data_IF_692908357408
#
_entry.id   IF_692908357408
#
_cell.length_a   1.000
_cell.length_b   1.000
_cell.length_c   1.000
_cell.angle_alpha   90.00
_cell.angle_beta   90.00
_cell.angle_gamma   90.00
#
_symmetry.space_group_name_H-M   'P 1'
#
loop_
_entity.id
_entity.type
_entity.pdbx_description
1 polymer ?
#
# COMPACT_ATOMS: atom_id res chain seq x y z
N UNK A 1 24.47 7.99 -22.49
CA UNK A 1 23.81 7.09 -23.25
C UNK A 1 24.00 5.83 -21.75
N UNK A 2 25.18 5.15 -22.16
CA UNK A 2 25.55 4.57 -21.14
C UNK A 2 25.23 4.33 -19.62
N UNK A 3 25.80 5.45 -19.13
CA UNK A 3 25.90 5.94 -18.10
C UNK A 3 24.39 5.90 -17.17
N UNK A 4 23.32 6.79 -18.25
CA UNK A 4 22.00 6.64 -17.50
C UNK A 4 21.28 5.16 -17.73
N UNK A 5 21.99 4.16 -18.41
CA UNK A 5 21.26 3.31 -18.79
C UNK A 5 22.06 2.21 -17.09
N UNK A 6 23.45 2.30 -16.90
CA UNK A 6 23.79 1.97 -15.76
C UNK A 6 23.27 2.55 -14.41
N UNK A 7 22.64 3.75 -14.43
CA UNK A 7 22.28 4.22 -13.39
C UNK A 7 20.61 3.73 -13.00
N UNK A 8 20.30 3.27 -14.51
CA UNK A 8 18.55 2.80 -14.34
C UNK A 8 18.65 1.09 -13.28
N UNK A 9 19.53 0.50 -13.62
CA UNK A 9 20.16 -0.74 -13.61
C UNK A 9 20.44 -0.69 -11.84
N UNK A 10 21.52 0.28 -11.15
CA UNK A 10 21.51 0.37 -10.10
C UNK A 10 20.24 0.62 -9.40
N UNK A 11 20.01 1.66 -9.97
CA UNK A 11 18.57 2.22 -9.21
C UNK A 11 17.68 1.17 -9.11
N UNK A 12 16.97 0.36 -10.12
CA UNK A 12 16.29 -0.90 -9.58
C UNK A 12 16.62 -2.03 -8.67
N UNK A 13 17.97 -2.28 -8.31
CA UNK A 13 18.25 -3.21 -7.79
C UNK A 13 18.70 -2.57 -6.11
N UNK A 14 18.63 -1.04 -6.33
CA UNK A 14 18.56 -0.69 -4.57
C UNK A 14 17.04 -0.64 -4.35
N UNK A 15 16.49 -0.01 -5.04
CA UNK A 15 14.88 -0.56 -4.66
C UNK A 15 14.40 -1.41 -4.89
N UNK A 16 15.09 -2.51 -5.53
CA UNK A 16 14.06 -3.79 -5.34
C UNK A 16 15.09 -4.34 -4.19
N UNK A 17 15.76 -4.23 -3.92
CA UNK A 17 16.55 -4.43 -2.11
C UNK A 17 15.94 -3.93 -1.08
N UNK A 18 15.48 -2.64 -1.44
CA UNK A 18 14.79 -1.57 -0.11
C UNK A 18 13.43 -2.73 -0.10
N UNK A 19 12.72 -2.92 -1.12
CA UNK A 19 11.26 -3.62 -0.90
C UNK A 19 11.48 -4.89 -0.66
N UNK A 20 12.54 -5.78 -0.65
CA UNK A 20 12.97 -6.91 -0.04
C UNK A 20 12.92 -6.96 1.27
N UNK A 21 14.32 -6.05 1.49
CA UNK A 21 14.21 -5.46 3.17
C UNK A 21 13.40 -5.47 4.14
N UNK A 22 12.54 -4.08 3.44
CA UNK A 22 11.41 -3.75 4.32
C UNK A 22 10.11 -4.76 4.55
N UNK A 23 9.76 -5.59 3.62
CA UNK A 23 8.58 -6.87 3.44
C UNK A 23 9.57 -7.88 4.37
N UNK A 24 10.76 -8.23 4.31
CA UNK A 24 11.34 -9.70 5.41
C UNK A 24 10.92 -9.04 6.83
N UNK A 25 11.71 -7.81 6.86
CA UNK A 25 11.69 -7.25 8.65
C UNK A 25 9.95 -7.04 8.62
N UNK A 26 9.39 -6.96 7.66
CA UNK A 26 7.50 -6.61 8.24
C UNK A 26 7.13 -8.08 8.23
N UNK A 27 7.27 -9.54 7.97
CA UNK A 27 7.07 -10.62 7.58
C UNK A 27 7.48 -11.26 9.33
N UNK A 28 8.96 -10.63 9.29
CA UNK A 28 9.04 -11.10 11.03
C UNK A 28 8.33 -10.48 11.88
N UNK A 29 8.40 -9.10 11.97
CA UNK A 29 7.43 -8.36 12.61
C UNK A 29 5.54 -9.45 13.12
N UNK A 30 5.08 -8.82 11.60
CA UNK A 30 3.76 -10.20 11.70
C UNK A 30 4.04 -11.32 12.58
N UNK A 31 4.89 -12.12 12.25
CA UNK A 31 5.38 -13.66 12.86
C UNK A 31 5.32 -13.44 14.35
N UNK A 32 5.91 -12.35 14.83
CA UNK A 32 6.06 -12.61 16.60
C UNK A 32 5.18 -11.56 16.58
N UNK A 33 4.68 -11.28 16.38
CA UNK A 33 3.63 -9.99 16.53
C UNK A 33 1.94 -11.30 16.95
N UNK A 34 2.02 -12.18 15.80
CA UNK A 34 0.90 -13.01 15.87
C UNK A 34 0.65 -14.08 16.72
N UNK A 35 2.27 -14.16 17.34
CA UNK A 35 2.84 -15.47 18.17
C UNK A 35 2.37 -14.88 19.73
N UNK A 36 2.37 -13.53 20.16
CA UNK A 36 2.75 -12.70 21.26
C UNK A 36 1.37 -12.46 21.40
N UNK A 37 0.91 -11.75 20.50
CA UNK A 37 -0.52 -11.31 20.75
C UNK A 37 -1.56 -11.88 20.11
N UNK A 38 -2.74 -11.73 20.73
CA UNK A 38 -4.06 -12.26 20.27
C UNK A 38 -4.42 -11.72 19.01
N UNK A 39 -5.56 -12.57 18.02
CA UNK A 39 -6.18 -11.91 16.86
C UNK A 39 -6.62 -10.69 16.56
N UNK A 40 -7.57 -10.83 17.92
CA UNK A 40 -8.16 -9.12 18.73
C UNK A 40 -7.08 -7.86 19.29
N UNK A 41 -6.35 -8.18 19.32
CA UNK A 41 -5.08 -7.13 19.73
C UNK A 41 -4.59 -6.86 18.32
N UNK A 42 -4.51 -7.38 17.52
CA UNK A 42 -3.76 -7.12 16.24
C UNK A 42 -4.72 -6.65 15.38
N UNK A 43 -5.82 -7.24 15.70
CA UNK A 43 -7.53 -6.40 14.98
C UNK A 43 -7.55 -5.21 15.19
N UNK A 44 -7.70 -4.40 16.48
CA UNK A 44 -7.28 -3.53 16.97
C UNK A 44 -6.57 -2.32 16.65
N UNK A 45 -5.43 -2.69 16.62
CA UNK A 45 -3.95 -2.10 15.68
C UNK A 45 -4.66 -2.18 13.68
N UNK A 46 -5.37 -3.10 13.45
CA UNK A 46 -5.74 -2.65 12.08
C UNK A 46 -7.10 -1.56 11.60
N UNK A 47 -7.61 -1.94 13.15
CA UNK A 47 -8.26 -0.67 13.15
C UNK A 47 -8.27 0.58 13.18
N UNK A 48 -7.03 0.75 14.00
CA UNK A 48 -6.48 1.97 14.30
C UNK A 48 -5.74 2.46 12.89
N UNK A 49 -5.24 1.48 12.25
CA UNK A 49 -4.43 1.64 10.99
C UNK A 49 -5.56 2.53 9.47
N UNK A 50 -6.67 1.97 9.82
CA UNK A 50 -7.61 2.25 8.62
C UNK A 50 -8.04 3.85 8.68
N UNK A 51 -8.79 4.54 9.68
CA UNK A 51 -8.78 6.15 9.42
C UNK A 51 -7.22 6.73 9.53
N UNK A 52 -5.90 6.34 9.88
CA UNK A 52 -4.78 6.98 9.46
C UNK A 52 -4.43 6.87 8.26
N UNK A 53 -4.78 5.36 8.02
CA UNK A 53 -4.49 5.39 6.21
C UNK A 53 -5.09 6.14 5.43
N UNK A 54 -6.51 6.64 6.07
CA UNK A 54 -7.10 7.18 4.88
C UNK A 54 -6.98 9.27 5.14
N UNK A 55 -6.44 9.33 5.91
CA UNK A 55 -6.28 10.11 6.40
C UNK A 55 -4.67 11.07 5.77
N UNK A 56 -3.75 9.96 5.67
CA UNK A 56 -2.75 10.26 4.85
C UNK A 56 -3.11 10.49 3.46
N UNK A 57 -3.70 9.13 3.18
CA UNK A 57 -4.48 9.09 1.25
C UNK A 57 -4.54 11.01 1.10
N UNK A 58 -6.07 11.49 2.28
CA UNK A 58 -7.05 12.07 1.87
C UNK A 58 -6.13 14.00 1.71
N UNK A 59 -4.55 13.35 2.51
CA UNK A 59 -4.20 15.01 2.39
C UNK A 59 -2.76 14.79 1.95
N UNK A 60 -2.72 13.30 1.11
CA UNK A 60 -1.18 13.48 0.10
C UNK A 60 -1.22 14.35 -1.24
N UNK A 61 -0.29 15.21 -1.06
CA UNK A 61 -0.31 16.59 -1.62
C UNK A 61 0.50 16.70 -3.15
N UNK A 62 1.36 14.98 -3.46
CA UNK A 62 1.97 14.78 -4.51
C UNK A 62 3.13 15.83 -4.62
N UNK A 63 3.44 17.06 -3.40
CA UNK A 63 4.80 17.39 -3.34
C UNK A 63 6.03 17.17 -3.59
N UNK A 64 5.95 16.06 -2.93
CA UNK A 64 7.62 15.16 -2.94
C UNK A 64 7.99 14.38 -4.91
N UNK A 65 6.55 14.31 -5.56
CA UNK A 65 6.31 13.77 -6.64
C UNK A 65 6.71 15.35 -7.43
N UNK A 66 6.35 16.52 -7.54
CA UNK A 66 6.34 17.58 -8.22
C UNK A 66 8.04 18.12 -7.58
N UNK A 67 8.80 17.82 -6.69
CA UNK A 67 10.13 18.20 -6.57
C UNK A 67 10.89 17.01 -7.32
N UNK A 68 10.54 16.21 -7.84
CA UNK A 68 11.16 15.15 -8.36
C UNK A 68 10.90 15.36 -9.88
N UNK A 69 9.97 15.87 -9.92
CA UNK A 69 9.43 16.05 -11.44
C UNK A 69 10.75 17.40 -11.85
N UNK A 70 10.61 18.50 -11.09
CA UNK A 70 10.37 20.07 -11.36
C UNK A 70 11.61 20.19 -12.48
N UNK A 71 11.75 20.52 -13.31
CA UNK A 71 13.19 21.17 -14.17
C UNK A 71 13.90 22.24 -13.33
N UNK A 72 13.20 23.15 -12.46
CA UNK A 72 13.65 24.18 -11.47
C UNK A 72 14.79 23.76 -10.91
N UNK A 73 15.39 24.46 -10.10
CA UNK A 73 16.28 24.01 -8.96
C UNK A 73 14.97 23.29 -7.44
N UNK A 74 15.42 22.32 -7.20
CA UNK A 74 13.92 22.01 -5.92
C UNK A 74 14.74 22.16 -5.13
N UNK A 75 16.16 22.70 -4.62
CA UNK A 75 16.36 23.02 -3.50
C UNK A 75 15.87 24.48 -3.03
N UNK A 76 15.41 25.29 -3.37
CA UNK A 76 14.93 26.68 -3.77
C UNK A 76 13.12 26.12 -2.80
N UNK A 77 12.88 25.37 -3.48
CA UNK A 77 11.11 24.56 -3.02
C UNK A 77 11.58 23.78 -1.53
N UNK A 78 12.50 23.56 -0.85
CA UNK A 78 12.49 22.44 -0.13
C UNK A 78 12.03 23.38 1.40
N UNK A 79 12.18 24.50 1.54
CA UNK A 79 12.04 25.13 2.76
C UNK A 79 10.33 25.38 2.94
N UNK A 80 9.64 25.48 1.77
CA UNK A 80 8.42 25.82 1.38
C UNK A 80 7.67 24.40 1.68
N UNK A 81 8.24 23.65 1.09
CA UNK A 81 7.48 21.86 1.37
C UNK A 81 7.86 21.79 2.30
N UNK A 82 8.64 21.95 3.41
CA UNK A 82 8.86 21.33 4.57
C UNK A 82 7.65 21.84 5.79
N UNK A 83 7.25 23.27 5.54
CA UNK A 83 6.05 24.21 6.23
C UNK A 83 5.18 23.16 5.50
N UNK A 84 4.54 22.92 4.33
CA UNK A 84 3.73 22.26 4.02
C UNK A 84 3.35 21.02 4.64
N UNK A 85 4.49 20.09 4.65
CA UNK A 85 4.80 19.08 5.29
C UNK A 85 4.60 19.06 6.85
N UNK A 86 4.77 19.99 7.61
CA UNK A 86 4.62 19.86 8.88
C UNK A 86 3.37 20.23 9.71
N UNK A 87 2.92 21.21 7.94
CA UNK A 87 0.96 22.22 8.58
C UNK A 87 0.61 20.47 8.39
N UNK A 88 0.74 19.72 7.40
CA UNK A 88 -0.19 18.71 7.22
C UNK A 88 0.17 17.50 8.52
N UNK A 89 0.98 17.43 8.43
CA UNK A 89 1.23 16.51 9.88
C UNK A 89 0.77 16.80 10.92
N UNK A 90 0.61 18.41 11.38
CA UNK A 90 0.05 18.87 12.31
C UNK A 90 -1.79 18.54 12.52
N UNK A 91 -2.55 18.79 11.00
CA UNK A 91 -3.43 18.57 10.56
C UNK A 91 -3.79 17.01 10.93
N UNK A 92 -3.14 16.32 9.93
CA UNK A 92 -3.64 14.94 10.58
C UNK A 92 -3.92 14.73 11.66
N UNK A 93 -2.78 14.72 12.68
CA UNK A 93 -2.70 14.71 14.02
C UNK A 93 -3.78 15.09 14.73
N UNK A 94 -4.16 16.83 14.72
CA UNK A 94 -5.42 16.89 15.12
C UNK A 94 -6.11 16.29 14.95
N UNK A 95 -7.17 15.87 13.38
CA UNK A 95 -8.14 15.20 13.25
C UNK A 95 -7.79 14.26 13.62
N UNK A 96 -7.10 12.78 13.45
CA UNK A 96 -7.18 11.34 14.23
C UNK A 96 -7.38 12.01 15.57
N UNK A 97 -6.23 12.53 16.58
CA UNK A 97 -6.74 12.86 17.96
C UNK A 97 -8.18 13.57 18.70
N UNK A 98 -8.77 14.18 17.68
CA UNK A 98 -10.35 14.73 17.84
C UNK A 98 -10.98 13.66 17.58
N UNK A 99 -11.11 12.64 16.56
CA UNK A 99 -12.05 12.00 16.02
C UNK A 99 -12.13 10.72 16.84
N UNK A 100 -10.99 10.05 17.46
CA UNK A 100 -10.24 8.91 17.86
C UNK A 100 -11.86 8.47 18.81
N UNK A 101 -12.65 9.03 19.66
CA UNK A 101 -13.36 8.35 20.26
C UNK A 101 -14.82 8.12 19.64
N UNK A 102 -14.58 8.12 18.06
CA UNK A 102 -15.84 8.68 17.75
C UNK A 102 -15.57 7.24 16.44
N UNK A 103 -14.28 6.77 16.55
CA UNK A 103 -13.68 5.42 15.18
C UNK A 103 -13.86 4.60 16.62
N UNK A 104 -13.66 4.67 17.50
CA UNK A 104 -13.57 3.95 19.60
C UNK A 104 -14.99 3.81 19.29
N UNK A 105 -16.37 3.93 19.14
CA UNK A 105 -17.64 4.09 19.02
C UNK A 105 -18.11 3.36 17.81
N UNK A 106 -17.71 3.85 16.39
CA UNK A 106 -17.71 3.29 15.46
C UNK A 106 -17.59 1.15 15.50
N UNK A 107 -16.52 1.49 15.78
CA UNK A 107 -15.76 -0.15 15.59
C UNK A 107 -16.30 -0.70 17.33
N UNK A 108 -16.96 -0.13 18.59
CA UNK A 108 -17.42 -0.85 19.52
C UNK A 108 -16.25 -1.28 20.31
N UNK A 109 -14.78 -0.84 19.87
CA UNK A 109 -13.88 -0.68 20.73
C UNK A 109 -12.93 -0.14 21.33
N UNK A 110 -12.21 -0.35 22.23
CA UNK A 110 -11.48 0.91 23.26
C UNK A 110 -10.64 1.23 22.46
N UNK A 111 -10.65 1.88 21.19
CA UNK A 111 -9.24 2.54 20.14
C UNK A 111 -8.77 3.61 20.48
N UNK A 112 -9.43 4.75 21.32
CA UNK A 112 -9.35 6.16 21.16
C UNK A 112 -7.99 6.23 21.75
N UNK A 113 -6.98 5.57 22.79
CA UNK A 113 -5.88 5.86 22.89
C UNK A 113 -5.18 5.82 22.17
N UNK A 114 -5.08 4.07 21.85
CA UNK A 114 -4.55 3.74 20.68
C UNK A 114 -4.22 4.39 18.99
N UNK A 115 -5.18 5.13 19.41
CA UNK A 115 -5.67 6.37 17.60
C UNK A 115 -4.78 7.64 18.28
N UNK A 116 -4.92 8.10 19.42
CA UNK A 116 -3.87 9.07 19.87
C UNK A 116 -2.58 8.61 19.14
N UNK A 117 -2.25 7.70 20.44
CA UNK A 117 -1.08 7.09 20.02
C UNK A 117 -0.78 7.77 18.77
N UNK A 118 -1.11 6.84 17.45
CA UNK A 118 -0.57 6.45 16.09
C UNK A 118 -0.76 7.85 15.53
N UNK A 119 -1.56 9.05 16.09
CA UNK A 119 -1.76 10.43 16.04
C UNK A 119 -0.52 11.07 15.67
N UNK A 120 0.38 10.81 16.72
CA UNK A 120 2.02 11.28 17.01
C UNK A 120 2.86 10.90 15.78
N UNK A 121 2.35 10.26 15.52
CA UNK A 121 3.13 9.57 13.82
C UNK A 121 3.56 10.47 13.00
N UNK A 122 2.06 11.40 12.19
CA UNK A 122 2.23 12.13 10.65
C UNK A 122 2.74 13.29 11.50
N UNK A 123 2.43 13.71 12.97
CA UNK A 123 3.82 14.95 13.24
C UNK A 123 5.21 15.04 13.27
N UNK A 124 5.09 13.59 13.61
CA UNK A 124 7.15 13.42 13.15
C UNK A 124 7.55 13.20 12.31
N UNK A 125 6.50 12.42 11.45
CA UNK A 125 6.74 12.29 9.74
C UNK A 125 6.83 13.80 9.06
N UNK A 126 6.49 14.68 10.07
CA UNK A 126 6.36 16.35 8.96
C UNK A 126 7.42 17.31 8.94
N UNK A 127 8.48 16.46 10.28
CA UNK A 127 9.55 17.07 10.27
C UNK A 127 10.65 16.56 9.72
N UNK A 128 10.34 15.53 9.43
CA UNK A 128 11.77 14.77 8.33
C UNK A 128 11.70 15.83 7.37
N UNK A 129 13.60 15.57 7.19
CA UNK A 129 14.05 16.48 6.33
C UNK A 129 13.40 16.20 4.61
N UNK A 130 12.84 17.73 4.12
CA UNK A 130 12.61 17.44 2.84
C UNK A 130 13.85 17.13 1.73
N UNK A 131 14.87 17.17 1.93
CA UNK A 131 15.90 17.25 1.46
C UNK A 131 16.23 15.99 1.08
N UNK A 132 15.29 14.24 1.80
CA UNK A 132 15.58 13.41 1.50
C UNK A 132 15.02 13.24 0.14
N UNK A 133 13.83 14.08 -0.70
CA UNK A 133 13.24 14.01 -2.02
C UNK A 133 14.68 14.14 -3.14
N UNK A 134 15.55 14.72 -2.86
CA UNK A 134 16.72 15.01 -3.79
C UNK A 134 17.91 13.48 -3.80
N UNK A 135 17.45 12.73 -2.79
CA UNK A 135 18.29 11.94 -3.15
C UNK A 135 17.58 10.47 -4.22
N UNK A 136 16.13 10.61 -4.60
CA UNK A 136 15.82 10.53 -5.57
C UNK A 136 15.92 10.96 -7.06
N UNK A 137 15.73 12.02 -6.67
CA UNK A 137 15.68 13.40 -8.15
C UNK A 137 17.18 13.53 -8.57
N UNK A 138 18.16 13.36 -7.79
CA UNK A 138 19.76 13.07 -7.98
C UNK A 138 20.44 11.80 -8.48
N UNK A 139 19.04 10.58 -8.38
CA UNK A 139 19.51 9.21 -8.72
C UNK A 139 20.40 8.59 -7.52
N UNK A 140 20.50 9.00 -6.68
CA UNK A 140 21.67 8.64 -4.88
C UNK A 140 20.45 7.54 -4.57
N UNK A 141 20.02 6.33 -5.28
CA UNK A 141 19.13 5.02 -4.67
C UNK A 141 19.62 4.43 -3.93
N UNK A 142 21.58 4.16 -4.02
CA UNK A 142 21.73 3.98 -2.43
C UNK A 142 21.47 4.83 -1.01
N UNK A 143 21.70 5.92 -0.96
CA UNK A 143 21.04 6.92 0.04
C UNK A 143 19.56 6.88 0.50
N UNK A 144 19.11 6.74 -0.49
CA UNK A 144 17.50 6.63 -0.50
C UNK A 144 17.21 4.91 0.30
N UNK A 145 18.18 4.10 -0.14
CA UNK A 145 17.88 2.51 0.41
C UNK A 145 18.43 2.70 1.60
N UNK A 146 19.53 3.40 2.18
CA UNK A 146 20.22 3.18 3.48
C UNK A 146 19.29 3.98 4.38
N UNK A 147 18.57 5.10 4.56
CA UNK A 147 18.02 5.87 5.12
C UNK A 147 16.54 5.00 5.21
N UNK A 148 15.94 4.72 4.46
CA UNK A 148 14.22 4.27 4.89
C UNK A 148 14.43 2.81 5.40
N UNK A 149 15.76 1.80 4.52
CA UNK A 149 15.75 0.31 4.92
C UNK A 149 16.73 0.32 6.58
N UNK A 150 17.26 1.83 7.20
CA UNK A 150 17.78 1.56 8.41
C UNK A 150 16.22 2.13 9.49
N UNK A 151 14.96 3.10 8.79
CA UNK A 151 14.48 3.71 9.94
C UNK A 151 12.93 2.24 9.57
N UNK A 152 13.02 1.42 8.52
CA UNK A 152 12.01 0.66 8.82
C UNK A 152 12.91 -0.77 9.64
N UNK A 153 14.20 -1.38 9.43
CA UNK A 153 14.60 -1.77 10.25
C UNK A 153 14.20 -1.60 11.81
N UNK A 154 14.85 0.09 12.34
CA UNK A 154 14.72 0.53 13.24
C UNK A 154 13.06 0.13 13.83
N UNK A 155 11.77 0.69 13.27
CA UNK A 155 10.80 -0.24 13.25
C UNK A 155 10.54 -1.05 13.63
N UNK A 156 10.78 -1.99 12.77
CA UNK A 156 10.23 -3.60 13.23
C UNK A 156 11.31 -3.98 14.46
N UNK A 157 12.29 -3.70 14.49
CA UNK A 157 12.90 -4.37 15.30
C UNK A 157 12.81 -3.42 16.79
N UNK A 158 12.46 -2.63 17.04
CA UNK A 158 12.12 -1.35 17.87
C UNK A 158 10.22 -2.55 18.05
N UNK A 159 9.37 -2.17 17.09
CA UNK A 159 8.48 -3.13 17.57
C UNK A 159 8.18 -4.64 17.87
N UNK A 160 9.01 -5.31 17.71
CA UNK A 160 9.89 -6.62 18.42
C UNK A 160 9.88 -6.73 19.80
N UNK A 161 10.83 -5.64 19.87
CA UNK A 161 11.43 -5.49 20.85
C UNK A 161 9.94 -5.40 22.39
N UNK A 162 9.91 -4.15 21.92
CA UNK A 162 8.64 -3.28 22.65
C UNK A 162 6.97 -5.15 23.05
N UNK A 163 6.97 -5.54 21.74
CA UNK A 163 6.02 -6.76 22.33
C UNK A 163 6.50 -8.00 23.10
N UNK A 164 7.96 -7.80 22.64
CA UNK A 164 8.72 -8.69 24.01
C UNK A 164 8.87 -8.65 25.42
N UNK A 165 8.78 -7.00 25.41
CA UNK A 165 8.59 -6.51 26.30
C UNK A 165 7.24 -6.11 27.62
N UNK A 166 6.05 -5.39 26.46
CA UNK A 166 4.99 -5.27 26.87
C UNK A 166 3.86 -6.23 26.56
N UNK A 167 4.43 -6.82 25.99
CA UNK A 167 3.36 -8.20 25.71
C UNK A 167 1.69 -7.61 25.21
N UNK A 168 1.52 -6.53 24.50
CA UNK A 168 0.43 -5.87 24.33
C UNK A 168 0.67 -5.23 22.70
N UNK A 169 -0.96 -4.94 22.34
CA UNK A 169 -1.16 -4.37 21.22
C UNK A 169 -0.58 -3.00 20.96
N UNK A 170 -0.48 -2.39 22.34
CA UNK A 170 0.38 -0.74 22.54
C UNK A 170 1.59 -0.61 21.88
N UNK A 171 2.52 -2.19 21.89
CA UNK A 171 3.58 -2.30 21.14
C UNK A 171 3.59 -2.02 19.53
N UNK A 172 2.51 -2.00 18.84
CA UNK A 172 2.56 -1.94 17.33
C UNK A 172 2.14 -0.57 17.16
N UNK A 173 1.46 0.43 17.77
CA UNK A 173 1.41 2.20 17.54
C UNK A 173 3.11 2.06 17.95
N UNK A 174 3.44 1.63 19.00
CA UNK A 174 4.88 2.40 19.88
C UNK A 174 5.58 2.07 18.40
N UNK A 175 5.75 1.32 18.23
CA UNK A 175 6.86 0.75 16.88
C UNK A 175 6.82 1.72 15.79
N UNK A 176 5.73 1.83 15.16
CA UNK A 176 5.47 2.60 14.28
C UNK A 176 5.71 4.22 14.57
N UNK A 177 6.17 4.93 15.56
CA UNK A 177 6.48 5.67 16.57
C UNK A 177 7.72 5.84 16.32
N UNK A 178 8.06 5.19 16.49
CA UNK A 178 9.33 4.69 16.88
C UNK A 178 10.54 4.78 15.46
N UNK A 179 9.73 4.12 14.39
CA UNK A 179 10.18 3.98 13.19
C UNK A 179 10.15 5.55 12.14
N UNK A 180 9.30 6.84 13.03
CA UNK A 180 9.06 7.89 12.36
C UNK A 180 10.16 8.41 13.06
N UNK A 181 10.34 8.08 14.14
CA UNK A 181 11.35 8.81 15.14
C UNK A 181 12.77 8.61 14.21
N UNK A 182 12.89 7.11 13.76
CA UNK A 182 14.09 6.94 13.44
C UNK A 182 14.49 7.62 11.97
N UNK A 183 13.17 7.60 11.00
CA UNK A 183 13.02 7.93 9.92
C UNK A 183 13.70 9.85 9.86
N UNK A 184 13.45 10.34 10.91
CA UNK A 184 13.17 12.02 11.36
C UNK A 184 14.69 12.01 11.60
N UNK A 185 15.21 11.14 12.36
CA UNK A 185 16.81 11.82 13.00
C UNK A 185 18.01 11.26 11.25
N UNK A 186 17.56 9.54 11.06
CA UNK A 186 18.44 9.92 9.73
C UNK A 186 18.01 10.78 8.68
N UNK A 187 16.84 11.47 8.63
CA UNK A 187 16.52 12.46 7.76
C UNK A 187 17.77 13.60 7.76
N UNK A 188 18.15 13.60 9.15
CA UNK A 188 19.37 14.61 8.97
C UNK A 188 20.97 14.83 9.28
N UNK A 189 21.12 13.18 9.03
CA UNK A 189 22.13 12.31 9.23
C UNK A 189 22.47 12.25 7.82
N UNK A 190 21.34 11.76 6.77
CA UNK A 190 22.07 11.47 5.52
C UNK A 190 21.81 12.71 4.79
N UNK A 191 20.99 13.73 5.10
CA UNK A 191 20.82 15.24 3.86
C UNK A 191 21.01 16.39 4.78
N UNK A 192 22.15 16.92 3.85
CA UNK A 192 22.00 18.51 4.24
C UNK A 192 20.92 19.51 3.83
N UNK A 193 19.94 20.05 4.48
CA UNK A 193 18.93 20.83 4.71
C UNK A 193 19.64 22.21 4.86
N UNK A 194 19.17 23.25 3.91
CA UNK A 194 19.59 24.43 4.08
C UNK A 194 18.50 25.26 3.64
N UNK A 195 17.62 26.31 4.98
CA UNK A 195 17.19 26.75 4.82
C UNK A 195 17.09 28.23 4.10
N UNK A 196 16.08 28.36 2.87
CA UNK A 196 16.42 29.50 2.00
C UNK A 196 14.62 30.62 1.92
N UNK A 197 14.00 30.26 3.14
CA UNK A 197 12.62 31.66 3.35
C UNK A 197 11.86 30.62 2.90
N UNK A 198 10.61 31.67 3.04
CA UNK A 198 9.54 30.33 2.82
C UNK A 198 8.79 31.16 1.33
N UNK A 199 8.10 30.77 0.32
CA UNK A 199 7.70 30.80 -0.71
C UNK A 199 6.15 30.44 -0.74
N UNK A 200 4.70 30.88 0.08
CA UNK A 200 3.65 30.54 -0.32
C UNK A 200 2.75 30.48 -2.22
N UNK A 201 3.78 31.18 -2.53
CA UNK A 201 3.73 30.85 -4.47
C UNK A 201 3.99 29.51 -4.78
N UNK A 202 5.17 29.06 -4.06
CA UNK A 202 5.89 27.94 -4.70
C UNK A 202 4.90 26.88 -4.10
N UNK A 203 4.21 26.79 -2.58
CA UNK A 203 3.35 25.77 -2.66
C UNK A 203 2.17 25.42 -3.22
N UNK A 204 1.27 27.16 -3.72
CA UNK A 204 0.68 26.61 -4.18
C UNK A 204 0.76 25.87 -5.78
N UNK A 205 2.22 26.34 -6.53
CA UNK A 205 2.69 25.65 -7.69
C UNK A 205 2.36 23.96 -7.47
N UNK A 206 3.42 23.69 -6.30
CA UNK A 206 3.39 22.26 -5.65
C UNK A 206 2.03 21.78 -5.67
N UNK A 207 1.28 21.96 -5.32
CA UNK A 207 -0.25 21.75 -4.72
C UNK A 207 -1.33 21.53 -6.11
N UNK A 208 -0.83 22.41 -7.03
CA UNK A 208 -1.92 22.02 -8.24
C UNK A 208 -1.20 20.85 -8.95
N UNK A 209 -0.17 20.34 -8.78
CA UNK A 209 0.22 18.39 -9.66
C UNK A 209 -0.26 17.38 -8.91
N UNK A 210 -0.99 18.09 -7.46
CA UNK A 210 -0.84 16.76 -6.62
C UNK A 210 -2.65 16.19 -6.70
N UNK A 211 -3.64 17.25 -6.62
CA UNK A 211 -5.08 17.22 -6.30
C UNK A 211 -5.40 16.01 -7.37
N UNK A 212 -5.20 15.37 -8.83
CA UNK A 212 -5.36 14.64 -9.40
C UNK A 212 -4.96 13.45 -8.74
N UNK A 213 -3.47 13.33 -7.98
CA UNK A 213 -2.61 12.29 -7.51
C UNK A 213 -3.87 11.80 -6.24
N UNK A 214 -4.20 12.51 -5.29
CA UNK A 214 -5.16 12.55 -4.32
C UNK A 214 -6.13 11.47 -4.75
N UNK A 215 -7.10 12.28 -5.40
CA UNK A 215 -8.34 11.35 -5.84
C UNK A 215 -8.23 10.49 -6.59
N UNK A 216 -6.48 9.71 -7.24
CA UNK A 216 -6.55 8.41 -7.49
C UNK A 216 -6.44 7.66 -6.35
N UNK A 217 -5.31 8.20 -5.22
CA UNK A 217 -4.79 7.40 -4.43
C UNK A 217 -6.61 7.01 -3.45
N UNK A 218 -6.86 8.21 -3.58
CA UNK A 218 -8.04 8.10 -2.43
C UNK A 218 -9.09 6.63 -3.23
N UNK A 219 -9.67 7.11 -4.08
CA UNK A 219 -10.53 5.92 -4.89
C UNK A 219 -9.33 4.24 -4.88
N UNK A 220 -8.39 4.53 -4.94
CA UNK A 220 -7.63 3.08 -4.84
C UNK A 220 -7.84 2.64 -3.38
N UNK A 221 -7.45 3.63 -2.62
CA UNK A 221 -7.63 3.22 -0.71
C UNK A 221 -9.52 3.14 -0.26
N UNK A 222 -10.14 3.45 -1.15
CA UNK A 222 -11.60 3.24 -0.15
C UNK A 222 -11.77 1.57 -1.26
N UNK A 223 -11.51 1.56 -2.38
CA UNK A 223 -11.76 0.09 -3.38
C UNK A 223 -10.80 -0.95 -2.43
N UNK A 224 -9.36 -0.84 -1.57
CA UNK A 224 -8.73 -1.80 -1.48
C UNK A 224 -8.61 -1.89 0.24
N UNK A 225 -9.75 -1.18 0.87
CA UNK A 225 -9.59 -0.99 2.23
C UNK A 225 -11.01 -0.77 3.03
N UNK A 226 -12.35 -0.57 1.90
CA UNK A 226 -12.91 -0.39 2.10
C UNK A 226 -14.03 -1.51 2.89
N UNK A 227 -13.52 -2.70 2.52
CA UNK A 227 -14.18 -3.88 3.00
C UNK A 227 -13.33 -4.19 4.55
N UNK A 228 -12.21 -3.89 4.79
CA UNK A 228 -11.58 -3.86 6.49
C UNK A 228 -12.27 -3.34 6.88
N UNK A 229 -12.94 -2.07 6.93
CA UNK A 229 -13.26 -0.93 7.87
C UNK A 229 -15.14 -1.75 8.08
N UNK A 230 -15.47 -2.42 7.18
CA UNK A 230 -17.13 -3.08 7.46
C UNK A 230 -16.65 -4.18 8.07
N UNK A 231 -15.64 -5.06 7.93
CA UNK A 231 -15.13 -6.31 8.47
C UNK A 231 -14.86 -6.08 9.67
N UNK A 232 -13.97 -5.09 10.18
CA UNK A 232 -13.85 -4.39 11.64
C UNK A 232 -15.50 -4.06 12.23
N UNK A 233 -16.32 -3.24 11.49
CA UNK A 233 -17.29 -2.97 12.37
C UNK A 233 -18.38 -3.64 12.50
N UNK A 234 -18.31 -4.94 11.55
CA UNK A 234 -19.64 -5.99 11.84
C UNK A 234 -18.91 -6.80 12.75
N UNK A 235 -17.95 -7.78 12.57
CA UNK A 235 -17.51 -9.00 12.75
C UNK A 235 -16.56 -8.98 14.03
N UNK A 236 -15.53 -7.32 14.36
CA UNK A 236 -15.18 -7.07 15.21
C UNK A 236 -13.56 -7.37 14.97
N UNK A 237 -12.91 -7.08 16.06
CA UNK A 237 -11.33 -6.89 15.72
C UNK A 237 -10.66 -8.19 14.96
N UNK A 238 -10.86 -9.44 16.23
CA UNK A 238 -10.69 -10.80 15.74
C UNK A 238 -10.83 -11.36 14.19
N UNK A 239 -11.99 -11.38 13.55
CA UNK A 239 -12.43 -10.96 12.42
C UNK A 239 -11.27 -10.77 11.25
N UNK A 240 -11.49 -9.07 12.04
CA UNK A 240 -10.41 -8.03 10.62
C UNK A 240 -8.98 -8.79 10.66
N UNK A 241 -8.54 -9.02 11.97
CA UNK A 241 -7.09 -9.43 11.67
C UNK A 241 -6.74 -10.88 10.95
N UNK A 242 -8.29 -11.61 11.43
CA UNK A 242 -7.68 -12.83 10.11
C UNK A 242 -7.75 -12.70 8.87
N UNK A 243 -9.20 -12.03 8.31
CA UNK A 243 -9.05 -11.08 6.85
C UNK A 243 -8.19 -10.53 6.67
N UNK A 244 -7.93 -9.81 7.02
CA UNK A 244 -6.69 -8.60 7.02
C UNK A 244 -5.16 -9.80 6.53
N UNK A 245 -4.96 -10.77 7.23
CA UNK A 245 -3.96 -11.47 7.18
C UNK A 245 -3.97 -12.57 5.87
N UNK A 246 -5.26 -13.61 5.54
CA UNK A 246 -5.84 -13.92 4.25
C UNK A 246 -5.44 -13.08 3.38
N UNK A 247 -6.09 -11.96 3.03
CA UNK A 247 -5.89 -11.07 2.04
C UNK A 247 -4.55 -11.01 2.08
N UNK A 248 -3.53 -10.38 2.95
CA UNK A 248 -1.98 -10.12 3.12
C UNK A 248 -1.28 -11.36 1.61
N UNK A 249 -1.70 -12.53 2.12
CA UNK A 249 -1.23 -13.79 1.95
C UNK A 249 -1.77 -14.13 0.18
N UNK A 250 -3.03 -13.59 -0.13
CA UNK A 250 -3.80 -13.91 -1.56
C UNK A 250 -2.79 -12.89 -2.13
N UNK A 251 -2.47 -11.44 -1.73
CA UNK A 251 -2.27 -10.44 -2.53
C UNK A 251 -0.24 -10.07 -2.56
N UNK A 252 -0.17 -11.32 -2.14
CA UNK A 252 1.80 -11.46 -2.60
C UNK A 252 2.14 -11.40 -4.08
N UNK A 253 1.23 -12.17 -4.91
CA UNK A 253 1.87 -12.14 -6.12
C UNK A 253 1.52 -10.88 -6.73
N UNK A 254 0.65 -10.12 -6.64
CA UNK A 254 0.55 -8.81 -7.40
C UNK A 254 1.53 -7.66 -7.23
N UNK A 255 1.30 -7.78 -5.16
CA UNK A 255 1.94 -6.92 -4.52
C UNK A 255 3.92 -6.88 -5.13
N UNK A 256 4.48 -7.85 -5.08
CA UNK A 256 5.61 -8.30 -5.27
C UNK A 256 5.69 -9.00 -7.18
N UNK A 257 5.05 -9.70 -7.53
CA UNK A 257 5.51 -10.04 -9.11
C UNK A 257 4.81 -9.01 -9.56
N UNK A 258 3.50 -8.86 -9.58
CA UNK A 258 2.76 -7.90 -10.62
C UNK A 258 2.88 -6.33 -11.07
N UNK A 259 3.57 -5.71 -9.54
CA UNK A 259 3.84 -4.52 -9.95
C UNK A 259 5.44 -4.44 -10.36
N UNK A 260 6.18 -5.53 -10.31
CA UNK A 260 7.46 -6.07 -11.14
C UNK A 260 7.20 -5.59 -12.85
N UNK A 261 6.31 -6.65 -12.88
CA UNK A 261 6.24 -6.71 -14.16
C UNK A 261 5.42 -5.66 -14.98
N UNK A 262 4.53 -4.81 -14.11
CA UNK A 262 3.34 -3.86 -14.52
C UNK A 262 4.75 -2.79 -14.86
N UNK A 263 6.15 -2.21 -14.14
CA UNK A 263 7.05 -1.40 -14.18
C UNK A 263 7.87 -1.81 -15.41
N UNK A 264 7.61 -3.19 -15.65
CA UNK A 264 8.51 -3.37 -16.88
C UNK A 264 7.90 -3.28 -18.23
N UNK A 265 6.66 -3.84 -18.21
CA UNK A 265 5.84 -4.29 -19.47
C UNK A 265 4.98 -2.91 -19.32
N UNK A 266 4.64 -1.87 -19.09
CA UNK A 266 4.41 -0.52 -19.59
C UNK A 266 5.26 0.19 -20.74
N UNK A 267 6.24 0.65 -20.01
CA UNK A 267 7.04 0.81 -21.21
C UNK A 267 7.38 0.31 -22.45
N UNK A 268 7.51 -0.95 -22.91
CA UNK A 268 7.37 -2.04 -23.76
C UNK A 268 6.40 -1.70 -24.40
N UNK A 269 5.05 -1.84 -24.42
CA UNK A 269 3.91 -1.61 -24.34
C UNK A 269 3.83 -0.18 -25.25
N UNK A 270 4.13 0.90 -24.68
CA UNK A 270 4.34 2.55 -24.81
C UNK A 270 5.17 1.97 -26.38
N UNK A 271 6.21 1.08 -26.43
CA UNK A 271 7.03 1.45 -27.37
C UNK A 271 6.47 0.58 -28.60
N UNK A 272 5.76 -0.11 -28.66
CA UNK A 272 5.50 -1.09 -29.66
C UNK A 272 3.95 -0.58 -30.05
N UNK A 273 3.85 -0.08 -29.68
CA UNK A 273 1.76 0.54 -29.56
C UNK A 273 1.69 0.81 -31.05
N UNK A 274 2.13 1.11 -31.97
CA UNK A 274 1.59 1.70 -32.84
C UNK A 274 1.93 -0.19 -33.92
N UNK A 275 2.45 -1.04 -33.33
CA UNK A 275 2.32 -2.21 -34.05
C UNK A 275 1.49 -3.35 -33.06
N UNK A 276 0.32 -3.30 -33.83
CA UNK A 276 -0.79 -4.38 -33.29
C UNK A 276 -0.39 -5.74 -33.08
N UNK A 277 0.30 -6.26 -33.89
CA UNK A 277 0.82 -7.52 -33.92
C UNK A 277 1.49 -7.89 -33.02
N UNK A 278 2.96 -7.11 -32.60
CA UNK A 278 3.82 -7.45 -31.50
C UNK A 278 3.38 -6.80 -30.01
N UNK A 279 2.52 -5.70 -30.48
CA UNK A 279 1.41 -5.43 -28.97
C UNK A 279 0.63 -6.77 -28.51
N UNK A 280 0.03 -7.24 -29.41
CA UNK A 280 -0.98 -8.36 -28.98
C UNK A 280 0.15 -9.79 -28.57
N UNK A 281 1.10 -9.85 -29.00
CA UNK A 281 1.95 -10.99 -28.63
C UNK A 281 1.98 -10.67 -26.99
N UNK A 282 3.12 -9.47 -27.25
CA UNK A 282 3.34 -8.92 -25.71
C UNK A 282 2.48 -9.34 -24.38
N UNK A 283 1.31 -9.24 -25.18
CA UNK A 283 -0.07 -9.29 -23.70
C UNK A 283 0.14 -10.53 -23.94
N UNK A 284 -0.42 -10.88 -24.90
CA UNK A 284 -0.41 -12.49 -24.55
C UNK A 284 0.49 -13.12 -23.69
N UNK A 285 1.75 -13.18 -24.04
CA UNK A 285 2.85 -13.92 -23.55
C UNK A 285 2.77 -13.12 -21.65
N UNK A 286 2.59 -11.70 -21.59
CA UNK A 286 2.41 -11.18 -20.01
C UNK A 286 1.71 -11.51 -19.50
N UNK A 287 0.16 -11.94 -20.02
CA UNK A 287 -0.94 -12.57 -19.27
C UNK A 287 -1.12 -14.39 -18.78
N UNK A 288 -0.34 -15.07 -19.82
CA UNK A 288 0.46 -15.97 -19.52
C UNK A 288 1.18 -16.48 -18.72
N UNK A 289 2.26 -15.40 -18.27
CA UNK A 289 3.55 -15.84 -17.40
C UNK A 289 2.29 -15.27 -16.02
N UNK A 290 1.81 -14.20 -16.14
CA UNK A 290 0.90 -13.73 -14.82
C UNK A 290 0.31 -15.02 -14.73
N UNK A 291 -0.63 -15.67 -15.19
CA UNK A 291 -1.32 -16.39 -14.52
C UNK A 291 -1.01 -17.75 -14.18
N UNK A 292 0.29 -18.13 -14.89
CA UNK A 292 0.93 -19.14 -14.49
C UNK A 292 1.36 -18.85 -13.48
N UNK A 293 2.14 -17.93 -13.20
CA UNK A 293 2.87 -17.83 -11.31
C UNK A 293 1.78 -17.44 -10.56
N UNK A 294 0.70 -16.77 -10.66
CA UNK A 294 -0.32 -16.54 -9.83
C UNK A 294 -1.11 -17.57 -9.48
N UNK A 295 -1.30 -18.44 -10.38
CA UNK A 295 -1.90 -19.39 -10.04
C UNK A 295 -1.29 -20.70 -9.83
N UNK A 296 0.20 -20.95 -9.92
CA UNK A 296 1.15 -21.48 -9.03
C UNK A 296 1.28 -21.28 -7.79
N UNK A 297 1.46 -20.02 -7.80
CA UNK A 297 1.68 -19.58 -6.11
C UNK A 297 0.55 -19.99 -5.30
N UNK A 298 -1.12 -19.57 -5.45
CA UNK A 298 -1.97 -20.04 -5.25
C UNK A 298 -2.20 -20.98 -5.15
N UNK A 299 -2.22 -22.28 -5.72
CA UNK A 299 -2.19 -23.88 -5.75
C UNK A 299 -1.09 -24.14 -4.56
N UNK A 300 0.45 -23.37 -4.76
CA UNK A 300 1.05 -23.93 -3.71
C UNK A 300 0.67 -23.28 -1.94
N UNK A 301 0.30 -22.36 -2.00
CA UNK A 301 -0.54 -21.39 -0.67
C UNK A 301 -1.92 -22.27 -0.55
N UNK A 302 -2.33 -22.55 -1.72
CA UNK A 302 -3.79 -23.09 -0.78
C UNK A 302 -3.15 -24.62 -0.06
N UNK A 303 -2.15 -26.20 -0.74
CA UNK A 303 -1.69 -26.78 -0.48
C UNK A 303 -0.98 -26.69 0.80
N UNK A 304 -0.16 -25.76 1.14
CA UNK A 304 0.62 -25.20 2.36
C UNK A 304 0.08 -25.12 3.13
N UNK A 305 -1.34 -23.67 3.22
CA UNK A 305 -1.98 -23.16 4.28
C UNK A 305 -2.18 -24.04 5.59
N UNK A 306 -2.91 -25.42 5.51
CA UNK A 306 -3.16 -26.00 7.04
C UNK A 306 -1.84 -26.29 7.95
N UNK A 307 -0.83 -26.30 7.14
CA UNK A 307 0.41 -27.13 7.99
C UNK A 307 1.02 -25.22 8.02
N UNK A 308 1.11 -24.48 7.38
CA UNK A 308 1.88 -23.38 7.17
C UNK A 308 1.07 -22.66 8.50
N UNK A 309 0.06 -21.89 8.47
CA UNK A 309 -0.85 -21.10 9.21
C UNK A 309 -0.18 -21.33 10.50
N UNK A 310 -0.84 -23.10 10.92
CA UNK A 310 -0.01 -23.91 12.62
C UNK A 310 1.02 -23.11 12.95
N UNK A 311 2.32 -23.57 11.86
CA UNK A 311 3.63 -23.23 12.08
C UNK A 311 4.09 -21.64 12.62
N UNK A 312 3.74 -21.32 11.52
CA UNK A 312 4.11 -19.38 11.20
C UNK A 312 3.35 -19.18 12.63
N UNK A 313 1.83 -19.25 12.64
CA UNK A 313 1.04 -18.34 13.85
C UNK A 313 0.46 -18.73 14.58
N UNK A 314 0.53 -19.91 14.25
CA UNK A 314 -0.34 -20.82 15.16
C UNK A 314 -1.79 -21.34 15.19
N UNK A 315 -2.13 -22.24 16.16
CA UNK A 315 -3.23 -22.77 15.83
C UNK A 315 -4.73 -21.69 15.98
N UNK A 316 -4.67 -20.69 16.75
CA UNK A 316 -5.40 -19.91 16.82
C UNK A 316 -5.67 -18.60 15.48
N UNK A 317 -4.93 -19.32 14.77
CA UNK A 317 -4.89 -18.43 13.25
C UNK A 317 -5.37 -19.35 12.58
N UNK A 318 -6.05 -20.50 12.76
CA UNK A 318 -6.43 -21.48 11.80
C UNK A 318 -8.20 -21.15 10.95
N UNK A 319 -8.64 -20.29 11.66
CA UNK A 319 -9.96 -19.75 11.40
C UNK A 319 -9.86 -18.77 10.24
N UNK A 320 -8.38 -18.02 9.74
CA UNK A 320 -8.49 -17.58 8.20
C UNK A 320 -8.35 -18.13 7.57
N UNK A 321 -8.49 -19.63 7.39
CA UNK A 321 -8.47 -20.39 6.06
C UNK A 321 -9.42 -20.18 5.47
N UNK A 322 -10.75 -20.61 5.71
CA UNK A 322 -11.80 -20.77 4.25
C UNK A 322 -11.60 -19.16 3.91
N UNK A 323 -11.39 -17.81 4.57
CA UNK A 323 -11.20 -16.99 3.82
C UNK A 323 -10.19 -16.77 2.82
N UNK A 324 -8.42 -17.15 3.20
CA UNK A 324 -7.86 -17.49 2.20
C UNK A 324 -7.92 -18.01 1.27
N UNK A 325 -9.18 -19.35 1.14
CA UNK A 325 -8.70 -20.01 0.33
C UNK A 325 -9.88 -19.20 -0.57
N UNK A 326 -10.63 -18.73 -0.22
CA UNK A 326 -11.59 -18.01 -1.52
C UNK A 326 -10.58 -16.69 -1.95
N UNK A 327 -10.00 -16.01 -1.02
CA UNK A 327 -8.90 -15.23 -1.47
C UNK A 327 -8.03 -15.42 -2.38
N UNK A 328 -7.85 -16.54 -2.48
CA UNK A 328 -6.43 -16.86 -3.64
C UNK A 328 -7.49 -16.86 -4.74
N UNK A 329 -8.41 -16.90 -5.21
CA UNK A 329 -9.36 -16.65 -6.29
C UNK A 329 -8.97 -15.14 -6.79
N UNK A 330 -9.35 -14.40 -6.16
CA UNK A 330 -8.66 -12.92 -5.91
C UNK A 330 -7.56 -12.89 -6.66
N UNK A 331 -6.45 -13.55 -5.93
CA UNK A 331 -4.72 -13.21 -5.91
C UNK A 331 -4.48 -13.34 -7.20
N UNK A 332 -5.34 -14.86 -8.18
CA UNK A 332 -4.67 -14.76 -9.32
C UNK A 332 -5.69 -14.26 -10.42
N UNK A 333 -6.62 -13.39 -9.95
CA UNK A 333 -7.71 -12.31 -11.01
C UNK A 333 -6.67 -10.54 -10.93
N UNK A 334 -6.23 -10.88 -9.88
CA UNK A 334 -6.00 -9.28 -9.18
C UNK A 334 -4.39 -8.68 -10.23
N UNK A 335 -3.47 -9.80 -10.60
CA UNK A 335 -2.39 -9.70 -11.39
C UNK A 335 -3.04 -9.55 -12.78
N UNK A 336 -3.54 -10.39 -13.08
CA UNK A 336 -4.05 -10.27 -14.88
C UNK A 336 -4.71 -9.29 -15.60
N UNK A 337 -5.69 -8.57 -14.34
CA UNK A 337 -6.42 -7.20 -14.91
C UNK A 337 -5.46 -5.82 -14.49
N UNK A 338 -4.35 -6.48 -13.83
CA UNK A 338 -3.49 -5.19 -13.50
C UNK A 338 -2.75 -5.15 -14.79
N UNK A 339 -2.38 -6.25 -15.76
CA UNK A 339 -1.66 -6.21 -16.54
C UNK A 339 -2.28 -5.63 -17.97
N UNK A 340 -3.37 -5.79 -18.07
CA UNK A 340 -4.39 -5.14 -18.77
C UNK A 340 -4.66 -3.80 -19.08
N UNK A 341 -4.73 -3.63 -17.52
CA UNK A 341 -4.56 -2.15 -17.13
C UNK A 341 -3.41 -1.18 -17.43
N UNK A 342 -2.05 -2.09 -17.65
CA UNK A 342 -1.15 -1.36 -18.06
C UNK A 342 -1.09 -0.94 -19.58
N UNK A 343 -1.66 -1.78 -20.20
CA UNK A 343 -1.74 -1.39 -21.68
C UNK A 343 -2.76 -0.87 -21.58
N UNK A 344 -4.34 -0.51 -21.46
CA UNK A 344 -5.11 0.62 -21.44
C UNK A 344 -4.18 1.98 -20.65
N UNK A 345 -3.40 2.23 -20.23
CA UNK A 345 -2.81 3.24 -19.63
C UNK A 345 -2.03 3.75 -20.79
N UNK A 346 -1.26 2.85 -21.36
CA UNK A 346 0.21 3.13 -21.99
C UNK A 346 -0.35 3.19 -23.81
N UNK A 347 -2.10 2.68 -23.71
CA UNK A 347 -2.58 3.41 -25.26
C UNK A 347 -3.49 4.53 -25.32
N UNK A 348 -3.76 5.39 -24.63
CA UNK A 348 -3.89 6.31 -24.16
C UNK A 348 -5.68 6.34 -23.61
N UNK A 349 -5.81 4.84 -23.11
CA UNK A 349 -7.65 4.75 -22.50
C UNK A 349 -7.48 4.76 -20.93
N UNK A 350 -6.93 5.52 -20.28
CA UNK A 350 -7.16 5.39 -18.44
C UNK A 350 -9.16 5.27 -18.31
N UNK A 351 -9.45 5.71 -19.05
CA UNK A 351 -11.14 5.79 -18.89
C UNK A 351 -11.62 4.68 -18.88
N UNK A 352 -11.19 3.38 -19.38
CA UNK A 352 -11.32 1.86 -19.20
C UNK A 352 -10.93 1.46 -17.50
N UNK A 353 -9.74 1.67 -17.27
CA UNK A 353 -9.23 1.65 -15.96
C UNK A 353 -10.26 2.31 -15.13
N UNK A 354 -10.36 2.92 -14.97
CA UNK A 354 -11.69 3.95 -14.26
C UNK A 354 -13.32 3.08 -14.20
N UNK A 355 -13.43 2.87 -15.44
CA UNK A 355 -14.35 2.35 -15.40
C UNK A 355 -14.72 0.92 -14.81
N UNK A 356 -13.98 0.25 -14.98
CA UNK A 356 -13.49 -1.11 -13.92
C UNK A 356 -13.39 -0.74 -12.71
N UNK A 357 -12.54 0.14 -12.15
CA UNK A 357 -12.84 0.16 -10.39
C UNK A 357 -13.91 0.93 -10.29
N UNK A 358 -14.70 1.60 -10.92
CA UNK A 358 -15.74 2.31 -10.46
C UNK A 358 -16.98 0.82 -10.64
N UNK A 359 -16.64 -0.36 -11.17
CA UNK A 359 -17.72 -1.45 -11.65
C UNK A 359 -17.30 -2.31 -10.09
N UNK A 360 -15.87 -2.59 -9.89
CA UNK A 360 -15.70 -2.93 -8.85
C UNK A 360 -16.09 -2.51 -7.32
N UNK A 361 -16.09 -1.13 -7.18
CA UNK A 361 -16.25 -0.56 -6.31
C UNK A 361 -18.35 -0.72 -5.88
N UNK A 362 -19.00 -0.65 -7.10
CA UNK A 362 -20.45 -0.35 -6.95
C UNK A 362 -21.37 -1.73 -6.73
N UNK A 363 -19.92 -3.58 -7.09
CA UNK A 363 -20.46 -4.14 -6.82
C UNK A 363 -19.87 -4.62 -5.31
N UNK A 364 -18.99 -3.89 -4.87
CA UNK A 364 -18.31 -3.92 -3.61
C UNK A 364 -18.97 -3.51 -2.19
N UNK A 365 -19.74 -2.49 -2.71
CA UNK A 365 -20.35 -1.74 -1.58
C UNK A 365 -21.70 -2.33 -2.06
N UNK A 366 -22.58 -2.71 -3.26
CA UNK A 366 -23.98 -3.90 -3.19
C UNK A 366 -23.95 -4.97 -2.16
N UNK A 367 -22.95 -5.92 -2.35
CA UNK A 367 -23.15 -7.31 -2.02
C UNK A 367 -22.08 -7.36 -0.30
N UNK A 368 -20.95 -6.43 0.13
CA UNK A 368 -20.39 -6.69 1.14
C UNK A 368 -20.80 -6.94 2.26
N UNK A 369 -22.03 -5.60 2.63
CA UNK A 369 -23.18 -6.21 3.58
C UNK A 369 -23.97 -7.15 3.90
N UNK A 370 -24.90 -7.92 2.55
CA UNK A 370 -25.75 -8.99 2.92
C UNK A 370 -25.08 -10.19 2.88
N UNK A 371 -23.86 -10.21 2.05
CA UNK A 371 -22.40 -11.45 2.10
C UNK A 371 -21.85 -11.54 3.86
N UNK A 372 -20.96 -10.76 4.09
CA UNK A 372 -20.85 -10.98 5.43
C UNK A 372 -21.38 -10.77 6.17
N UNK A 373 -22.84 -10.57 6.03
CA UNK A 373 -23.64 -10.75 8.03
C UNK A 373 -24.28 -12.05 7.32
N UNK A 374 -24.14 -12.49 6.10
CA UNK A 374 -24.78 -14.37 6.17
C UNK A 374 -23.30 -15.21 6.57
N UNK A 375 -21.71 -14.90 6.05
CA UNK A 375 -21.29 -16.12 5.97
C UNK A 375 -20.34 -15.62 6.63
N UNK A 376 -19.67 -14.27 7.07
CA UNK A 376 -18.68 -13.46 8.10
C UNK A 376 -17.40 -13.31 6.83
N UNK A 377 -16.12 -13.86 7.27
CA UNK A 377 -15.30 -13.07 6.69
C UNK A 377 -15.29 -14.01 5.10
N UNK A 378 -15.77 -14.84 4.70
CA UNK A 378 -15.89 -16.09 3.89
C UNK A 378 -16.74 -15.18 3.07
N UNK A 379 -18.13 -14.62 3.09
CA UNK A 379 -18.75 -13.85 2.82
C UNK A 379 -17.98 -12.35 2.36
N UNK A 380 -17.16 -11.64 2.78
CA UNK A 380 -16.53 -10.85 2.41
C UNK A 380 -15.52 -11.06 1.30
N UNK A 381 -14.86 -12.57 1.71
CA UNK A 381 -14.10 -12.68 0.73
C UNK A 381 -14.85 -12.84 -0.69
N UNK A 382 -15.46 -12.94 -0.74
CA UNK A 382 -16.81 -13.72 -1.99
C UNK A 382 -17.18 -12.50 -2.36
N UNK A 383 -17.74 -11.27 -1.76
CA UNK A 383 -17.44 -10.12 -2.09
C UNK A 383 -16.35 -9.69 -2.90
N UNK A 384 -15.15 -10.00 -2.31
CA UNK A 384 -13.90 -9.05 -2.84
C UNK A 384 -14.01 -9.89 -4.43
N UNK A 385 -13.93 -10.97 -4.25
CA UNK A 385 -13.62 -12.05 -5.77
C UNK A 385 -14.95 -11.62 -6.50
N UNK A 386 -16.16 -11.30 -6.31
CA UNK A 386 -17.35 -11.34 -7.04
C UNK A 386 -16.90 -9.44 -7.65
N UNK A 387 -16.69 -8.95 -6.74
CA UNK A 387 -16.38 -7.65 -7.37
C UNK A 387 -15.24 -7.21 -8.31
N UNK A 388 -14.44 -8.23 -8.05
CA UNK A 388 -12.91 -8.27 -9.03
C UNK A 388 -13.56 -9.30 -10.58
N UNK A 389 -14.26 -10.17 -10.49
CA UNK A 389 -14.62 -10.88 -11.44
C UNK A 389 -15.51 -10.23 -12.32
N UNK A 390 -16.51 -9.21 -11.94
CA UNK A 390 -17.51 -8.37 -12.41
C UNK A 390 -16.95 -7.47 -13.34
N UNK A 391 -15.33 -6.98 -12.84
CA UNK A 391 -14.76 -5.94 -13.66
C UNK A 391 -14.21 -6.61 -14.98
N UNK A 392 -14.37 -8.22 -15.46
CA UNK A 392 -13.56 -8.99 -16.19
C UNK A 392 -14.87 -8.91 -17.43
N UNK A 393 -15.16 -8.83 -17.71
CA UNK A 393 -16.17 -8.57 -18.95
C UNK A 393 -16.31 -7.64 -19.37
N UNK A 394 -15.96 -6.30 -18.94
CA UNK A 394 -15.87 -4.95 -19.28
C UNK A 394 -14.09 -5.00 -19.58
N UNK A 395 -13.20 -5.57 -19.55
CA UNK A 395 -12.13 -6.22 -19.32
C UNK A 395 -11.74 -6.66 -20.70
N UNK A 396 -12.62 -7.56 -21.12
CA UNK A 396 -12.62 -8.83 -22.11
C UNK A 396 -12.68 -8.01 -23.47
N UNK A 397 -13.88 -7.78 -23.07
CA UNK A 397 -14.26 -6.38 -24.42
C UNK A 397 -13.55 -5.57 -24.77
N UNK A 398 -13.13 -4.83 -24.00
CA UNK A 398 -12.27 -4.05 -24.83
C UNK A 398 -10.57 -4.07 -25.02
N UNK A 399 -10.58 -5.23 -25.14
CA UNK A 399 -9.51 -6.04 -25.18
C UNK A 399 -9.32 -6.50 -26.57
N UNK A 400 -10.60 -6.61 -26.93
CA UNK A 400 -11.08 -7.78 -28.36
C UNK A 400 -11.19 -6.24 -28.94
N UNK A 401 -11.84 -5.18 -28.57
CA UNK A 401 -12.26 -3.54 -28.79
C UNK A 401 -10.69 -2.89 -29.83
N UNK A 402 -9.27 -3.20 -28.75
CA UNK A 402 -8.20 -2.51 -29.02
C UNK A 402 -7.65 -3.28 -30.12
N UNK A 403 -7.74 -4.51 -30.11
CA UNK A 403 -6.70 -5.37 -31.05
C UNK A 403 -7.83 -5.57 -32.48
N UNK A 404 -9.26 -5.24 -32.52
CA UNK A 404 -10.08 -5.24 -33.68
C UNK A 404 -9.39 -3.89 -34.22
#
# INVERSE_FOLDING_TARGET
MKYLTQKSFEGAFWLGSLKLVIKLFSLVKIVVAARILTPAEIGWFGMIMLPYGLAEVMTESGINQALVQTSKDAKQYLSSAWIAFIGRGFLISAVLWLIAPWVSDFFNAGLTDGLRLVALTPLIKGFVSPAVVLFRKNLEFKKEFTWQALASVAESLGTIALLLLLKSFIALPLGVIAGGAAALVLSFVFSRFHWNGVNFGQIKELYTYGRWVTAGTLTAYVTDQGDDILVGRVLGAGNLAYYQTAFKISNLPTTQGAGIIYQIIFPMFAKIQTDKVRLKRGLIRALAITLVLSSGFALAVWLAAPWAVKIIFGETWLPLLPALNVLLLYGIMRPVTSVGAALFDATGKPQIVLAMGLTRLAILAALIWPLTARWGIVGTSWTVVASQAAALPLFIYQLKKTFR
#
